data_IF_193807690639
#
_entry.id   IF_193807690639
#
_cell.length_a   1.000
_cell.length_b   1.000
_cell.length_c   1.000
_cell.angle_alpha   90.00
_cell.angle_beta   90.00
_cell.angle_gamma   90.00
#
_symmetry.space_group_name_H-M   'P 1'
#
loop_
_entity.id
_entity.type
_entity.pdbx_description
1 polymer ?
#
# COMPACT_ATOMS: atom_id res chain seq x y z
N UNK A 1 3.93 2.29 1.89
CA UNK A 1 3.92 1.32 3.20
C UNK A 1 5.02 1.09 4.07
N UNK A 2 5.16 1.52 5.42
CA UNK A 2 6.25 1.23 6.44
C UNK A 2 6.35 -0.43 6.84
N UNK A 3 7.18 -0.69 7.00
CA UNK A 3 7.85 -1.70 7.69
C UNK A 3 9.07 -1.73 8.55
N UNK A 4 9.06 -2.38 9.52
CA UNK A 4 10.18 -2.57 10.12
C UNK A 4 11.08 -3.58 9.93
N UNK A 5 12.40 -3.55 10.03
CA UNK A 5 13.34 -4.39 9.57
C UNK A 5 14.43 -4.08 8.51
N UNK A 6 15.39 -4.99 8.45
CA UNK A 6 16.01 -5.31 7.43
C UNK A 6 15.66 -6.03 5.87
N UNK A 7 14.52 -5.41 5.46
CA UNK A 7 13.78 -6.48 4.58
C UNK A 7 14.06 -5.89 3.08
N UNK A 8 14.12 -7.11 2.22
CA UNK A 8 14.37 -6.76 0.69
C UNK A 8 13.11 -6.80 -0.36
N UNK A 9 13.09 -5.81 -1.04
CA UNK A 9 12.26 -5.54 -1.58
C UNK A 9 11.81 -7.32 -2.74
N UNK A 10 13.15 -7.70 -3.32
CA UNK A 10 12.89 -8.78 -4.13
C UNK A 10 11.97 -10.13 -3.62
N UNK A 11 12.09 -10.17 -2.14
CA UNK A 11 11.09 -11.01 -1.21
C UNK A 11 9.59 -10.54 -1.34
N UNK A 12 9.36 -9.54 -1.33
CA UNK A 12 8.24 -8.69 -1.35
C UNK A 12 7.59 -9.24 -2.72
N UNK A 13 5.94 -8.81 -2.57
CA UNK A 13 5.25 -9.28 -3.90
C UNK A 13 3.73 -8.32 -2.92
N UNK A 14 3.42 -7.72 -4.14
CA UNK A 14 1.67 -6.82 -3.79
C UNK A 14 1.00 -7.95 -4.80
N UNK A 15 -0.22 -8.47 -4.55
CA UNK A 15 -1.16 -8.38 -5.36
C UNK A 15 -2.56 -7.51 -5.25
N UNK A 16 -3.42 -7.28 -6.25
CA UNK A 16 -4.45 -6.43 -6.11
C UNK A 16 -5.65 -6.90 -6.49
N UNK A 17 -7.04 -7.22 -5.98
CA UNK A 17 -7.81 -7.76 -6.03
C UNK A 17 -9.23 -7.19 -6.01
N UNK A 18 -10.29 -7.90 -7.06
CA UNK A 18 -11.76 -6.91 -6.88
C UNK A 18 -12.39 -8.46 -7.02
N UNK A 19 -13.05 -8.05 -5.85
CA UNK A 19 -13.97 -9.28 -5.16
C UNK A 19 -12.61 -10.26 -4.51
N UNK A 20 -13.17 -11.80 -5.37
CA UNK A 20 -12.12 -12.65 -4.81
C UNK A 20 -11.03 -13.18 -6.28
N UNK A 21 -10.96 -12.13 -7.27
CA UNK A 21 -10.22 -12.20 -8.39
C UNK A 21 -9.10 -11.46 -8.06
N UNK A 22 -8.08 -11.69 -8.63
CA UNK A 22 -6.51 -11.67 -8.76
C UNK A 22 -6.67 -10.49 -10.46
N UNK A 23 -6.16 -9.74 -9.87
CA UNK A 23 -6.23 -8.12 -11.35
C UNK A 23 -5.01 -7.73 -11.47
N UNK A 24 -4.31 -7.93 -10.63
CA UNK A 24 -2.65 -7.11 -11.17
C UNK A 24 -1.91 -7.67 -9.91
N UNK A 25 -0.42 -7.92 -10.11
CA UNK A 25 0.38 -8.09 -9.58
C UNK A 25 1.74 -7.07 -9.42
N UNK A 26 2.56 -7.10 -8.67
CA UNK A 26 4.02 -6.86 -8.44
C UNK A 26 4.68 -7.28 -9.57
N UNK A 27 4.59 -8.57 -10.03
CA UNK A 27 5.48 -9.82 -10.50
C UNK A 27 4.63 -9.62 -12.04
N UNK A 28 4.04 -8.87 -12.44
CA UNK A 28 3.03 -9.00 -14.14
C UNK A 28 3.35 -7.70 -14.41
N UNK A 29 4.13 -6.98 -14.19
CA UNK A 29 5.18 -5.78 -14.96
C UNK A 29 4.72 -4.52 -13.67
N UNK A 30 4.35 -4.97 -12.37
CA UNK A 30 4.18 -3.57 -11.54
C UNK A 30 5.70 -3.51 -11.21
N UNK A 31 5.80 -2.97 -10.14
CA UNK A 31 6.60 -2.43 -9.30
C UNK A 31 6.87 -2.16 -7.72
N UNK A 32 8.58 -2.51 -7.06
CA UNK A 32 8.12 -2.88 -5.46
C UNK A 32 9.71 -1.42 -4.99
N UNK A 33 9.46 -0.54 -4.96
CA UNK A 33 10.52 0.63 -5.05
C UNK A 33 10.57 1.09 -3.24
N UNK A 34 11.80 1.02 -3.18
CA UNK A 34 12.18 1.61 -1.51
C UNK A 34 12.26 2.87 -1.53
N UNK A 35 11.38 3.89 -1.03
CA UNK A 35 11.60 5.37 -1.14
C UNK A 35 12.26 6.00 0.26
N UNK A 36 11.64 5.42 1.61
CA UNK A 36 12.33 6.01 2.28
C UNK A 36 13.15 5.78 3.93
N UNK A 37 14.18 5.79 4.49
CA UNK A 37 14.32 4.98 5.94
C UNK A 37 14.36 5.75 7.04
N UNK A 38 14.40 5.15 7.57
CA UNK A 38 14.39 5.96 9.23
C UNK A 38 15.65 4.46 10.31
N UNK A 39 15.55 5.47 11.57
CA UNK A 39 16.39 4.11 12.02
C UNK A 39 18.31 4.40 12.00
N UNK A 40 18.62 5.88 12.38
CA UNK A 40 19.86 6.23 12.15
C UNK A 40 20.25 5.85 13.51
N UNK A 41 21.66 5.63 13.47
CA UNK A 41 22.61 4.55 14.23
C UNK A 41 21.93 3.34 14.52
N UNK A 42 20.92 2.91 13.93
CA UNK A 42 21.05 1.16 14.02
C UNK A 42 21.88 0.54 13.34
N UNK A 43 22.96 0.65 13.70
CA UNK A 43 23.55 -0.34 13.02
C UNK A 43 24.31 -1.64 13.77
N UNK A 44 24.28 -1.99 14.72
CA UNK A 44 24.42 -2.87 15.09
C UNK A 44 22.81 -3.53 15.68
N UNK A 45 21.74 -3.27 15.06
CA UNK A 45 20.73 -3.90 15.17
C UNK A 45 19.78 -3.32 14.28
N UNK A 46 19.40 -3.39 13.14
CA UNK A 46 19.16 -2.75 12.41
C UNK A 46 17.44 -3.70 12.07
N UNK A 47 17.71 -4.74 12.34
CA UNK A 47 16.34 -5.64 12.26
C UNK A 47 15.57 -5.21 13.11
N UNK A 48 15.83 -4.38 14.17
CA UNK A 48 14.91 -3.97 15.48
C UNK A 48 14.23 -2.73 15.21
N UNK A 49 15.38 -1.70 14.63
CA UNK A 49 15.04 -0.19 14.96
C UNK A 49 15.02 0.31 13.44
N UNK A 50 15.47 -0.28 12.51
CA UNK A 50 15.35 0.24 11.38
C UNK A 50 13.78 0.09 10.81
N UNK A 51 13.41 1.28 9.67
CA UNK A 51 12.25 1.16 9.30
C UNK A 51 12.63 1.58 7.84
N UNK A 52 11.80 1.10 6.79
CA UNK A 52 11.66 1.54 5.27
C UNK A 52 10.28 1.37 5.12
N UNK A 53 10.20 2.53 4.28
CA UNK A 53 8.85 3.36 3.12
C UNK A 53 9.27 2.28 1.69
N UNK A 54 8.14 1.23 1.82
CA UNK A 54 7.55 0.73 0.64
C UNK A 54 6.61 1.71 -0.65
N UNK A 55 7.04 1.31 -1.95
CA UNK A 55 5.98 1.88 -2.96
C UNK A 55 5.88 0.43 -3.17
N UNK A 56 4.68 0.51 -3.67
CA UNK A 56 3.77 -0.79 -4.38
C UNK A 56 3.50 0.07 -5.62
N UNK A 57 3.82 -0.80 -6.98
CA UNK A 57 3.08 -0.14 -8.03
C UNK A 57 2.35 -1.53 -9.19
N UNK A 58 1.26 -1.50 -9.63
CA UNK A 58 0.55 -1.93 -10.30
C UNK A 58 0.38 -1.55 -11.74
N UNK A 59 1.57 -1.89 -12.81
CA UNK A 59 1.34 -0.88 -14.31
C UNK A 59 -0.14 -1.31 -15.15
N UNK A 60 -0.44 -2.21 -15.02
CA UNK A 60 -1.63 -3.23 -15.75
C UNK A 60 -3.33 -2.31 -14.49
N UNK A 61 -2.88 -1.79 -13.43
CA UNK A 61 -4.25 -1.03 -13.08
C UNK A 61 -4.45 0.39 -13.02
N UNK A 62 -5.13 1.06 -13.67
CA UNK A 62 -5.29 2.38 -13.93
C UNK A 62 -6.67 2.79 -13.59
N UNK A 63 -5.92 4.39 -12.36
CA UNK A 63 -7.28 4.74 -11.92
C UNK A 63 -7.56 5.74 -13.38
N UNK A 64 -8.55 5.05 -13.74
CA UNK A 64 -9.31 5.99 -14.85
C UNK A 64 -10.47 7.49 -14.48
N UNK A 65 -9.71 8.61 -15.11
CA UNK A 65 -10.47 9.83 -15.62
C UNK A 65 -10.45 10.09 -16.85
N UNK A 66 -9.78 10.21 -18.21
CA UNK A 66 -9.32 10.59 -19.18
C UNK A 66 -9.58 9.70 -20.30
N UNK A 67 -10.24 9.72 -21.18
CA UNK A 67 -9.99 8.47 -22.57
C UNK A 67 -8.73 8.57 -23.12
N UNK A 68 -7.39 9.30 -22.98
CA UNK A 68 -6.00 9.42 -23.80
C UNK A 68 -5.21 8.27 -22.96
N UNK A 69 -5.57 7.84 -21.47
CA UNK A 69 -5.11 6.64 -20.83
C UNK A 69 -5.57 4.85 -21.54
N UNK A 70 -6.50 5.12 -21.81
CA UNK A 70 -7.16 3.51 -22.94
C UNK A 70 -6.83 3.59 -23.83
N UNK A 71 -6.22 4.52 -24.95
CA UNK A 71 -5.52 4.31 -25.58
C UNK A 71 -3.87 4.50 -25.41
N UNK A 72 -3.64 4.84 -24.74
CA UNK A 72 -2.43 4.29 -23.93
C UNK A 72 -1.77 3.45 -23.69
N UNK A 73 -2.61 2.42 -22.62
CA UNK A 73 -2.80 1.56 -21.76
C UNK A 73 -3.88 0.38 -22.07
N UNK A 74 -3.97 -0.21 -23.68
CA UNK A 74 -5.48 -0.80 -23.96
C UNK A 74 -5.72 -2.16 -23.05
N UNK A 75 -4.79 -2.66 -22.73
CA UNK A 75 -5.04 -3.87 -22.18
C UNK A 75 -5.01 -3.62 -20.43
N UNK A 76 -4.97 -2.37 -19.63
CA UNK A 76 -5.22 -2.59 -18.28
C UNK A 76 -6.66 -2.51 -17.88
N UNK A 77 -6.66 -2.86 -16.70
CA UNK A 77 -7.87 -2.84 -15.55
C UNK A 77 -7.91 -1.49 -15.20
N UNK A 78 -9.26 -1.07 -16.17
CA UNK A 78 -9.43 0.30 -15.65
C UNK A 78 -10.85 0.28 -14.81
N UNK A 79 -9.96 0.98 -13.64
CA UNK A 79 -11.56 1.49 -12.36
C UNK A 79 -13.03 1.52 -12.58
N UNK A 80 -13.17 2.27 -13.13
CA UNK A 80 -14.38 3.21 -14.21
C UNK A 80 -15.39 2.26 -14.40
N UNK A 81 -14.42 0.65 -15.32
CA UNK A 81 -15.68 0.03 -15.55
C UNK A 81 -15.61 -1.03 -14.70
N UNK A 82 -15.42 -1.21 -13.26
CA UNK A 82 -15.09 -2.00 -12.46
C UNK A 82 -15.67 -0.86 -10.89
N UNK A 83 -16.79 -0.28 -10.24
CA UNK A 83 -16.93 0.57 -9.14
C UNK A 83 -16.78 -0.62 -7.91
N UNK A 84 -16.26 -0.07 -7.17
CA UNK A 84 -16.48 -1.59 -6.06
C UNK A 84 -15.81 -1.26 -4.92
N UNK A 85 -15.66 -2.96 -4.02
CA UNK A 85 -14.57 -2.76 -3.08
C UNK A 85 -13.28 -3.56 -3.91
N UNK A 86 -12.18 -2.89 -3.75
CA UNK A 86 -10.75 -3.68 -4.00
C UNK A 86 -10.03 -4.30 -2.58
N UNK A 87 -9.02 -4.85 -2.45
CA UNK A 87 -8.06 -5.38 -1.57
C UNK A 87 -6.74 -5.31 -2.32
N UNK A 88 -6.03 -4.87 -1.55
CA UNK A 88 -4.39 -5.02 -1.60
C UNK A 88 -3.99 -5.66 -0.91
N UNK A 89 -3.19 -7.07 -1.18
CA UNK A 89 -2.30 -7.79 -0.23
C UNK A 89 -1.05 -8.09 -0.43
N UNK A 90 0.09 -7.83 0.40
CA UNK A 90 0.83 -7.67 0.32
C UNK A 90 1.72 -8.86 1.17
N UNK A 91 2.45 -9.55 0.03
CA UNK A 91 3.30 -10.65 0.62
C UNK A 91 5.05 -10.80 1.03
N UNK A 92 5.34 -11.26 1.92
CA UNK A 92 6.73 -11.53 2.35
C UNK A 92 6.94 -13.23 2.05
N UNK A 93 8.33 -13.30 1.14
CA UNK A 93 8.44 -14.86 0.70
C UNK A 93 7.20 -15.84 1.08
N UNK A 94 6.03 -15.74 0.62
CA UNK A 94 4.84 -16.15 -0.09
C UNK A 94 3.74 -16.11 0.94
N UNK A 95 4.02 -15.65 2.36
CA UNK A 95 3.33 -15.34 3.50
C UNK A 95 2.85 -13.43 3.40
N UNK A 96 1.25 -13.86 3.29
CA UNK A 96 0.73 -12.68 3.94
C UNK A 96 0.84 -11.80 4.89
N UNK A 97 1.65 -10.70 4.74
CA UNK A 97 2.04 -9.97 5.96
C UNK A 97 1.24 -8.25 5.96
N UNK A 98 0.48 -8.35 4.96
CA UNK A 98 -0.59 -6.64 4.99
C UNK A 98 -1.27 -7.29 3.97
N UNK A 99 -2.81 -6.55 4.55
CA UNK A 99 -4.16 -6.35 3.84
C UNK A 99 -4.32 -4.78 3.70
N UNK A 100 -4.68 -3.95 2.86
CA UNK A 100 -5.55 -3.03 2.78
C UNK A 100 -6.96 -2.97 2.06
N UNK A 101 -7.84 -2.53 2.24
CA UNK A 101 -9.32 -2.22 1.40
C UNK A 101 -9.49 -0.87 1.13
N UNK A 102 -10.13 -0.75 -0.37
CA UNK A 102 -10.24 0.41 -0.39
C UNK A 102 -11.55 0.41 -1.68
N UNK A 103 -12.44 1.38 -1.70
CA UNK A 103 -13.26 1.63 -2.34
C UNK A 103 -13.20 2.24 -3.60
N UNK A 104 -13.83 1.83 -4.56
CA UNK A 104 -13.76 2.83 -6.17
C UNK A 104 -14.93 3.04 -6.36
N UNK A 105 -15.37 4.52 -6.91
CA UNK A 105 -16.68 5.30 -6.64
C UNK A 105 -17.39 4.94 -8.11
N UNK A 106 -18.48 5.75 -8.37
CA UNK A 106 -19.03 5.20 -10.06
C UNK A 106 -18.90 6.32 -10.77
N UNK A 107 -17.66 7.44 -10.51
CA UNK A 107 -16.61 8.17 -11.46
C UNK A 107 -15.53 7.26 -11.72
N UNK A 108 -15.15 6.26 -11.40
CA UNK A 108 -13.93 5.55 -11.38
C UNK A 108 -13.05 5.78 -10.18
N UNK A 109 -12.71 6.89 -9.05
CA UNK A 109 -11.91 7.37 -8.04
C UNK A 109 -12.12 6.16 -7.25
N UNK A 110 -10.90 6.57 -6.27
CA UNK A 110 -11.10 5.79 -4.51
C UNK A 110 -11.86 6.82 -3.94
N UNK A 111 -12.62 6.40 -3.70
CA UNK A 111 -13.84 6.65 -3.02
C UNK A 111 -13.16 7.36 -1.77
N UNK A 112 -13.64 8.66 -1.31
CA UNK A 112 -13.15 9.26 0.03
C UNK A 112 -13.39 8.16 1.27
N UNK A 113 -12.32 7.85 2.49
CA UNK A 113 -13.22 7.52 3.96
C UNK A 113 -12.96 8.59 4.85
N UNK A 114 -13.19 8.29 5.96
CA UNK A 114 -13.03 8.88 7.34
C UNK A 114 -12.06 9.31 7.75
N UNK A 115 -11.05 8.50 7.10
CA UNK A 115 -9.93 9.55 7.37
C UNK A 115 -9.08 10.62 6.34
N UNK A 116 -9.87 10.62 4.93
CA UNK A 116 -9.52 11.15 4.29
C UNK A 116 -9.76 12.52 4.15
N UNK A 117 -10.63 13.42 5.38
CA UNK A 117 -10.61 14.68 5.50
C UNK A 117 -10.07 15.17 6.58
N UNK A 118 -9.33 14.57 7.38
CA UNK A 118 -8.41 14.30 8.41
C UNK A 118 -7.22 14.81 8.21
N UNK A 119 -6.59 15.01 6.76
CA UNK A 119 -5.16 15.01 6.30
C UNK A 119 -5.59 15.53 4.75
N UNK A 120 -4.85 16.92 4.39
CA UNK A 120 -5.10 17.24 2.94
C UNK A 120 -4.09 16.37 2.48
N UNK A 121 -4.13 15.75 1.85
CA UNK A 121 -3.26 15.27 0.91
C UNK A 121 -3.65 15.85 -0.66
N UNK A 122 -2.91 15.91 -1.07
CA UNK A 122 -2.69 16.52 -2.67
C UNK A 122 -2.32 15.26 -3.60
N UNK A 123 -2.69 15.54 -4.51
CA UNK A 123 -2.83 14.82 -5.62
C UNK A 123 -2.99 13.39 -5.77
N UNK A 124 -4.46 13.06 -5.83
CA UNK A 124 -5.49 11.96 -5.74
C UNK A 124 -4.85 10.64 -4.89
N UNK A 125 -4.46 11.46 -3.23
CA UNK A 125 -3.69 10.13 -2.48
C UNK A 125 -4.98 10.39 -1.38
N UNK A 126 -4.93 9.16 -0.72
CA UNK A 126 -5.78 8.65 0.04
C UNK A 126 -5.19 8.49 1.50
N UNK A 127 -5.41 7.93 2.87
CA UNK A 127 -5.10 7.32 3.72
C UNK A 127 -6.02 6.34 3.61
N UNK A 128 -5.53 4.93 3.69
CA UNK A 128 -5.83 3.86 3.89
C UNK A 128 -5.65 3.00 5.27
N UNK A 129 -6.17 2.28 6.31
CA UNK A 129 -5.94 1.91 6.99
C UNK A 129 -5.59 0.53 6.57
N UNK A 130 -4.85 -0.25 7.37
CA UNK A 130 -3.82 -1.43 6.49
C UNK A 130 -3.64 -2.45 8.25
N UNK A 131 -4.13 -3.42 7.77
CA UNK A 131 -4.35 -4.33 8.49
C UNK A 131 -2.45 -5.03 8.46
N UNK A 132 -2.14 -5.16 9.56
CA UNK A 132 -1.07 -5.67 9.70
C UNK A 132 -0.73 -7.01 9.92
N UNK A 133 -0.50 -8.19 9.23
CA UNK A 133 -0.44 -9.58 9.30
C UNK A 133 1.01 -10.55 9.42
N UNK A 134 1.17 -11.40 10.05
CA UNK A 134 2.36 -12.40 10.27
C UNK A 134 3.32 -11.62 10.94
N UNK A 135 4.44 -11.96 11.35
CA UNK A 135 5.64 -11.74 12.24
C UNK A 135 6.92 -11.10 11.39
N UNK A 136 6.87 -10.86 10.05
CA UNK A 136 7.71 -10.39 9.35
C UNK A 136 7.82 -8.80 9.63
N UNK A 137 6.74 -8.16 10.47
CA UNK A 137 7.34 -6.93 11.12
C UNK A 137 7.58 -7.02 13.01
N UNK A 138 8.35 -6.67 13.46
CA UNK A 138 8.61 -7.05 14.59
C UNK A 138 7.82 -5.75 15.20
N UNK A 139 6.63 -5.36 14.87
CA UNK A 139 5.79 -4.41 15.46
C UNK A 139 5.23 -4.77 17.00
N UNK A 140 5.05 -3.95 17.72
CA UNK A 140 4.70 -4.31 18.91
C UNK A 140 3.11 -3.87 18.86
N UNK A 141 1.72 -4.55 18.96
CA UNK A 141 0.91 -4.79 19.20
C UNK A 141 0.43 -3.67 20.04
N UNK A 142 0.91 -4.17 21.54
CA UNK A 142 0.48 -3.24 22.65
C UNK A 142 1.37 -1.97 23.05
N UNK A 143 1.74 -1.59 21.97
CA UNK A 143 2.73 -0.11 22.15
C UNK A 143 2.75 0.33 20.39
N UNK A 144 1.29 0.49 19.76
CA UNK A 144 1.43 1.10 18.80
C UNK A 144 1.40 2.69 18.39
N UNK A 145 1.44 2.88 20.20
CA UNK A 145 1.91 4.59 19.26
C UNK A 145 3.00 4.81 19.65
N UNK A 146 3.68 3.90 20.65
CA UNK A 146 5.49 4.51 20.42
C UNK A 146 5.97 3.72 19.08
N UNK A 147 5.55 2.47 18.69
CA UNK A 147 6.30 1.95 16.84
C UNK A 147 5.25 1.98 16.40
N UNK A 148 4.62 2.91 16.05
CA UNK A 148 3.91 3.07 14.40
C UNK A 148 3.50 4.72 14.72
N UNK A 149 4.40 5.58 15.47
CA UNK A 149 4.38 7.50 14.42
C UNK A 149 5.93 6.92 13.22
N UNK A 150 5.00 6.64 12.17
CA UNK A 150 5.06 6.88 10.83
C UNK A 150 4.64 8.07 10.41
N UNK A 151 4.91 9.57 10.91
CA UNK A 151 4.44 10.32 10.03
C UNK A 151 3.02 11.09 10.16
N UNK A 152 2.48 10.07 11.31
CA UNK A 152 0.75 10.90 11.04
C UNK A 152 0.51 11.92 11.56
N UNK A 153 -0.10 12.89 10.63
CA UNK A 153 -0.67 14.11 11.02
C UNK A 153 -1.77 13.98 11.70
N UNK A 154 -2.52 12.57 11.47
CA UNK A 154 -3.96 12.43 12.02
C UNK A 154 -4.48 12.45 13.68
N UNK A 155 -5.18 13.38 13.75
CA UNK A 155 -5.69 13.74 15.29
C UNK A 155 -6.62 12.47 16.24
N UNK A 156 -5.86 11.96 17.50
CA UNK A 156 -5.91 11.02 18.15
C UNK A 156 -5.21 9.59 17.75
N UNK A 157 -4.05 9.90 16.92
CA UNK A 157 -3.59 8.61 17.09
C UNK A 157 -2.35 8.63 18.26
#
# INVERSE_FOLDING_TARGET
MWFKGNLDGKDMEARLYFGNQEIASTDDGGAITPLFERGEGCYEKPEVCKYRQWLFNWDKFMVENEKSQRERFPKSFFTRDKPGEYTAKIFHRGTQVRELNFTIDSKGWIARNVWSDQMFLTNFRIVVPVKVMGSVDKWNAATPKSDAFYGNSLTGF
#
